data_IF_054361186569
#
_entry.id   IF_054361186569
#
_cell.length_a   1.000
_cell.length_b   1.000
_cell.length_c   1.000
_cell.angle_alpha   90.00
_cell.angle_beta   90.00
_cell.angle_gamma   90.00
#
_symmetry.space_group_name_H-M   'P 1'
#
loop_
_entity.id
_entity.type
_entity.pdbx_description
1 polymer ?
#
# COMPACT_ATOMS: atom_id res chain seq x y z
N UNK A 1 -25.65 -1.45 -15.38
CA UNK A 1 -25.18 -0.35 -16.34
C UNK A 1 -24.24 -0.84 -17.40
N UNK A 2 -23.12 -1.65 -16.63
CA UNK A 2 -21.78 -2.15 -17.20
C UNK A 2 -22.18 -3.26 -17.91
N UNK A 3 -22.95 -3.83 -18.35
CA UNK A 3 -23.23 -5.05 -18.58
C UNK A 3 -24.16 -5.24 -20.21
N UNK A 4 -24.62 -3.57 -20.55
CA UNK A 4 -25.77 -2.63 -21.12
C UNK A 4 -24.34 -2.52 -21.82
N UNK A 5 -23.71 -1.39 -21.73
CA UNK A 5 -22.17 -0.39 -22.27
C UNK A 5 -21.35 -1.82 -22.74
N UNK A 6 -20.81 -2.75 -22.65
CA UNK A 6 -19.69 -3.62 -22.48
C UNK A 6 -20.66 -4.67 -23.93
N UNK A 7 -21.71 -5.02 -24.34
CA UNK A 7 -21.97 -5.86 -25.27
C UNK A 7 -21.22 -6.16 -26.33
N UNK A 8 -20.75 -4.84 -27.22
CA UNK A 8 -20.21 -4.74 -28.05
C UNK A 8 -18.82 -5.06 -28.30
N UNK A 9 -18.06 -5.34 -26.69
CA UNK A 9 -16.72 -6.08 -26.40
C UNK A 9 -16.43 -6.84 -26.03
N UNK A 10 -17.11 -7.81 -26.74
CA UNK A 10 -17.30 -9.80 -26.78
C UNK A 10 -15.56 -10.20 -27.24
N UNK A 11 -15.01 -9.38 -27.87
CA UNK A 11 -13.67 -9.77 -28.46
C UNK A 11 -12.24 -9.42 -27.63
N UNK A 12 -12.97 -8.83 -26.62
CA UNK A 12 -11.66 -7.76 -25.55
C UNK A 12 -11.84 -8.54 -24.07
N UNK A 13 -10.60 -8.73 -23.59
CA UNK A 13 -10.35 -9.13 -22.05
C UNK A 13 -10.90 -8.26 -21.19
N UNK A 14 -11.56 -8.59 -19.93
CA UNK A 14 -11.68 -7.57 -19.06
C UNK A 14 -10.65 -7.83 -17.91
N UNK A 15 -9.79 -6.83 -17.47
CA UNK A 15 -8.91 -7.13 -16.11
C UNK A 15 -9.56 -6.33 -15.32
N UNK A 16 -9.87 -6.95 -13.75
CA UNK A 16 -10.03 -6.10 -12.77
C UNK A 16 -8.56 -6.18 -11.70
N UNK A 17 -8.10 -5.27 -12.12
CA UNK A 17 -7.12 -4.67 -10.83
C UNK A 17 -6.99 -5.05 -10.11
N UNK A 18 -8.20 -5.43 -9.01
CA UNK A 18 -8.65 -5.55 -7.72
C UNK A 18 -9.31 -7.13 -7.87
N UNK A 19 -9.89 -7.01 -6.49
CA UNK A 19 -10.05 -8.63 -5.63
C UNK A 19 -11.20 -8.50 -6.54
N UNK A 20 -12.26 -7.92 -6.69
CA UNK A 20 -13.89 -7.94 -7.52
C UNK A 20 -13.72 -7.10 -8.99
N UNK A 21 -13.84 -8.17 -9.96
CA UNK A 21 -14.00 -8.81 -11.22
C UNK A 21 -15.92 -7.98 -10.99
N UNK A 22 -16.52 -6.90 -12.15
CA UNK A 22 -17.56 -6.75 -13.06
C UNK A 22 -18.03 -8.01 -13.48
N UNK A 23 -19.52 -7.90 -13.36
CA UNK A 23 -20.23 -8.60 -14.22
C UNK A 23 -19.84 -8.67 -15.71
N UNK A 24 -18.97 -9.98 -16.41
CA UNK A 24 -18.69 -10.11 -17.47
C UNK A 24 -18.66 -11.55 -17.95
N UNK A 25 -18.75 -11.02 -19.15
CA UNK A 25 -19.94 -12.74 -19.87
C UNK A 25 -18.41 -13.29 -20.95
N UNK A 26 -17.27 -12.52 -20.98
CA UNK A 26 -15.99 -12.59 -21.73
C UNK A 26 -14.88 -13.51 -20.99
N UNK A 27 -13.78 -13.12 -21.89
CA UNK A 27 -12.64 -13.47 -21.23
C UNK A 27 -12.34 -12.43 -19.82
N UNK A 28 -11.91 -12.90 -18.68
CA UNK A 28 -11.20 -11.96 -17.49
C UNK A 28 -10.55 -12.66 -16.59
N UNK A 29 -9.58 -11.54 -16.23
CA UNK A 29 -8.54 -11.71 -14.73
C UNK A 29 -9.03 -10.53 -13.82
N UNK A 30 -8.66 -11.28 -12.90
CA UNK A 30 -8.48 -10.87 -11.48
C UNK A 30 -7.31 -10.76 -10.73
N UNK A 31 -7.25 -9.44 -10.07
CA UNK A 31 -5.45 -9.44 -9.22
C UNK A 31 -6.04 -9.19 -8.12
N UNK A 32 -5.40 -10.50 -7.46
CA UNK A 32 -5.47 -10.86 -6.00
C UNK A 32 -4.21 -10.22 -5.54
N UNK A 33 -4.32 -9.03 -4.27
CA UNK A 33 -3.10 -8.29 -4.08
C UNK A 33 -2.42 -8.90 -2.25
N UNK A 34 -3.23 -9.35 -1.69
CA UNK A 34 -3.44 -10.20 -0.56
C UNK A 34 -4.71 -10.68 0.24
N UNK A 35 -4.71 -11.18 1.10
CA UNK A 35 -5.96 -12.17 1.52
C UNK A 35 -5.84 -11.42 3.03
N UNK A 36 -5.39 -10.58 3.47
CA UNK A 36 -5.15 -9.72 4.80
C UNK A 36 -6.94 -9.49 5.37
N UNK A 37 -7.88 -9.54 4.75
CA UNK A 37 -9.05 -9.41 4.93
C UNK A 37 -9.37 -10.92 5.44
N UNK A 38 -9.15 -11.88 5.11
CA UNK A 38 -9.32 -13.30 5.40
C UNK A 38 -8.25 -13.61 7.01
N UNK A 39 -6.91 -13.45 6.86
CA UNK A 39 -5.96 -13.34 7.94
C UNK A 39 -5.84 -12.07 9.12
N UNK A 40 -6.28 -10.91 8.72
CA UNK A 40 -6.70 -9.96 9.92
C UNK A 40 -7.78 -8.82 9.59
N UNK A 41 -8.63 -9.91 9.34
CA UNK A 41 -9.88 -8.98 9.62
C UNK A 41 -10.44 -7.69 10.70
N UNK A 42 -9.80 -7.99 11.55
CA UNK A 42 -9.99 -6.99 12.60
C UNK A 42 -8.99 -5.79 12.22
N UNK A 43 -8.06 -5.86 11.46
CA UNK A 43 -7.37 -4.26 10.94
C UNK A 43 -8.35 -3.59 9.23
N UNK A 44 -9.14 -3.98 9.42
CA UNK A 44 -10.29 -3.69 8.04
C UNK A 44 -10.77 -3.37 8.80
N UNK A 45 -12.45 -2.05 8.44
CA UNK A 45 -13.73 -1.60 8.00
C UNK A 45 -14.10 -3.01 8.19
N UNK A 46 -15.18 -3.33 8.86
CA UNK A 46 -16.28 -4.27 8.83
C UNK A 46 -16.98 -4.49 7.60
N UNK A 47 -17.85 -3.79 6.94
CA UNK A 47 -18.20 -2.78 5.84
C UNK A 47 -17.12 -3.86 4.74
N UNK A 48 -15.83 -3.54 4.96
CA UNK A 48 -15.02 -3.87 4.05
C UNK A 48 -14.67 -5.38 3.89
N UNK A 49 -14.77 -6.18 4.86
CA UNK A 49 -14.79 -7.65 5.18
C UNK A 49 -15.94 -8.15 4.45
N UNK A 50 -17.29 -7.47 4.87
CA UNK A 50 -18.64 -7.98 3.87
C UNK A 50 -18.87 -8.26 2.53
N UNK A 51 -17.91 -6.53 1.92
CA UNK A 51 -18.29 -6.75 0.69
C UNK A 51 -17.24 -7.87 0.04
N UNK A 52 -16.01 -8.37 0.66
CA UNK A 52 -15.21 -9.30 0.19
C UNK A 52 -16.04 -10.48 0.10
N UNK A 53 -16.14 -10.74 1.18
CA UNK A 53 -16.55 -11.98 1.63
C UNK A 53 -18.23 -12.51 0.54
N UNK A 54 -18.95 -11.42 0.16
CA UNK A 54 -20.02 -11.16 -0.76
C UNK A 54 -19.27 -11.59 -2.33
N UNK A 55 -18.73 -10.58 -2.61
CA UNK A 55 -18.13 -10.21 -4.49
C UNK A 55 -16.92 -11.27 -4.51
N UNK A 56 -16.07 -11.45 -3.57
CA UNK A 56 -14.79 -12.56 -4.02
C UNK A 56 -15.06 -13.52 -4.27
N UNK A 57 -15.88 -14.49 -3.90
CA UNK A 57 -16.64 -16.24 -4.55
C UNK A 57 -16.76 -15.78 -6.30
N UNK A 58 -17.76 -15.59 -6.61
CA UNK A 58 -18.17 -14.94 -7.88
C UNK A 58 -16.90 -14.34 -8.54
N UNK A 59 -15.87 -13.83 -8.29
CA UNK A 59 -14.96 -13.36 -8.65
C UNK A 59 -13.84 -14.50 -9.09
N UNK A 60 -13.98 -15.30 -8.05
CA UNK A 60 -12.97 -16.23 -7.79
C UNK A 60 -13.50 -17.84 -9.18
N UNK A 61 -14.87 -17.62 -9.29
CA UNK A 61 -15.71 -18.56 -9.88
C UNK A 61 -15.84 -18.58 -11.32
N UNK A 62 -15.55 -16.94 -11.50
CA UNK A 62 -15.96 -16.41 -13.05
C UNK A 62 -14.75 -16.41 -13.77
N UNK A 63 -13.33 -15.43 -13.24
CA UNK A 63 -12.36 -15.62 -13.59
C UNK A 63 -11.95 -16.80 -14.69
N UNK A 64 -11.26 -15.77 -16.07
CA UNK A 64 -10.75 -16.93 -16.63
C UNK A 64 -9.37 -17.66 -15.81
N UNK A 65 -8.60 -16.45 -15.50
CA UNK A 65 -7.22 -16.64 -14.57
C UNK A 65 -7.33 -15.69 -13.57
N UNK A 66 -6.41 -16.01 -12.59
CA UNK A 66 -6.09 -15.04 -11.64
C UNK A 66 -4.63 -14.40 -11.54
N UNK A 67 -4.69 -13.50 -11.47
CA UNK A 67 -3.07 -12.82 -10.86
C UNK A 67 -2.77 -12.72 -9.45
N UNK A 68 -2.15 -13.27 -9.22
CA UNK A 68 -1.08 -13.11 -7.89
C UNK A 68 0.35 -12.07 -8.38
N UNK A 69 0.27 -10.92 -6.75
CA UNK A 69 1.46 -10.18 -7.26
C UNK A 69 2.98 -10.86 -6.73
N UNK A 70 2.63 -12.30 -5.88
CA UNK A 70 3.85 -12.86 -5.64
C UNK A 70 3.66 -14.34 -5.39
N UNK A 71 4.39 -15.25 -5.67
CA UNK A 71 4.35 -16.58 -5.41
C UNK A 71 3.69 -16.84 -4.16
N UNK A 72 4.06 -16.07 -3.23
CA UNK A 72 3.49 -16.03 -1.58
C UNK A 72 1.88 -16.13 -1.72
N UNK A 73 1.72 -15.22 -2.45
CA UNK A 73 0.16 -14.63 -2.53
C UNK A 73 -0.93 -15.73 -3.19
N UNK A 74 0.13 -15.99 -4.61
CA UNK A 74 -0.40 -17.95 -5.61
C UNK A 74 -1.18 -18.48 -4.06
N UNK A 75 0.31 -19.15 -3.52
CA UNK A 75 0.32 -19.72 -2.43
C UNK A 75 -0.72 -20.01 -1.64
N UNK A 76 -1.00 -18.49 -0.99
CA UNK A 76 -2.21 -18.04 0.07
C UNK A 76 -3.28 -18.37 -1.03
N UNK A 77 -3.50 -17.60 -1.88
CA UNK A 77 -4.86 -17.66 -2.87
C UNK A 77 -5.22 -19.59 -3.23
N UNK A 78 -4.41 -20.36 -3.00
CA UNK A 78 -4.77 -22.04 -3.69
C UNK A 78 -5.10 -22.28 -2.41
N UNK A 79 -4.30 -22.52 -0.67
CA UNK A 79 -4.60 -22.86 0.16
C UNK A 79 -6.02 -22.26 0.98
N UNK A 80 -6.36 -21.00 0.38
CA UNK A 80 -7.17 -20.82 1.58
C UNK A 80 -8.77 -20.30 1.08
N UNK A 81 -8.33 -20.33 -0.52
CA UNK A 81 -9.45 -19.95 -1.59
C UNK A 81 -9.31 -21.17 -2.15
N UNK A 82 -9.06 -22.12 -2.53
CA UNK A 82 -8.79 -23.72 -2.54
C UNK A 82 -9.36 -23.46 -4.63
N UNK A 83 -8.76 -22.44 -4.81
CA UNK A 83 -8.12 -21.80 -6.37
C UNK A 83 -7.34 -22.80 -7.09
N UNK A 84 -7.66 -23.56 -7.87
CA UNK A 84 -6.14 -24.34 -8.42
C UNK A 84 -5.02 -24.09 -8.77
N UNK A 85 -3.98 -23.90 -8.76
CA UNK A 85 -2.15 -23.19 -9.27
C UNK A 85 -2.25 -22.95 -10.19
N UNK A 86 -3.12 -23.91 -11.30
CA UNK A 86 -2.71 -23.91 -12.79
C UNK A 86 -4.01 -22.61 -13.04
N UNK A 87 -4.85 -22.35 -12.05
CA UNK A 87 -5.42 -21.30 -12.50
C UNK A 87 -5.16 -19.77 -12.60
N UNK A 88 -4.32 -19.54 -11.67
CA UNK A 88 -3.41 -18.52 -10.85
C UNK A 88 -1.56 -18.38 -11.62
N UNK A 89 -1.66 -16.95 -11.68
CA UNK A 89 -0.91 -16.55 -12.93
C UNK A 89 0.24 -15.79 -11.52
N UNK A 90 1.30 -15.99 -11.55
CA UNK A 90 2.35 -15.27 -10.82
C UNK A 90 2.57 -13.80 -11.58
N UNK A 91 2.50 -12.58 -11.36
CA UNK A 91 3.05 -11.73 -11.75
C UNK A 91 3.80 -10.55 -10.79
N UNK A 92 4.49 -10.26 -11.03
CA UNK A 92 5.44 -9.30 -9.60
C UNK A 92 4.95 -7.93 -9.94
N UNK A 93 4.45 -7.13 -8.94
CA UNK A 93 4.33 -5.78 -9.44
C UNK A 93 5.94 -5.08 -9.80
N UNK A 94 5.88 -4.71 -11.02
CA UNK A 94 6.97 -3.51 -11.46
C UNK A 94 7.23 -2.74 -10.20
N UNK A 95 8.23 -1.45 -10.56
CA UNK A 95 8.40 -0.12 -10.25
C UNK A 95 8.85 1.07 -11.21
N UNK A 96 8.16 1.53 -11.09
CA UNK A 96 8.00 3.03 -11.72
C UNK A 96 9.97 3.97 -11.80
N UNK A 97 10.20 3.86 -13.47
CA UNK A 97 12.25 4.48 -13.35
C UNK A 97 12.10 5.66 -12.62
N UNK A 98 11.74 6.00 -12.58
CA UNK A 98 11.53 7.34 -11.55
C UNK A 98 12.01 7.06 -10.05
N UNK A 99 11.75 6.06 -9.77
CA UNK A 99 12.26 5.51 -8.34
C UNK A 99 13.43 4.88 -8.41
N UNK A 100 14.68 5.63 -8.36
CA UNK A 100 16.29 5.22 -8.60
C UNK A 100 16.99 6.63 -7.18
N UNK A 101 18.16 5.53 -7.16
CA UNK A 101 19.00 6.73 -6.33
C UNK A 101 19.52 8.29 -7.01
N UNK A 102 19.22 8.75 -6.36
CA UNK A 102 19.76 10.37 -7.05
C UNK A 102 20.65 11.40 -6.08
N UNK A 103 21.72 12.05 -6.48
CA UNK A 103 22.62 12.64 -5.94
C UNK A 103 21.64 14.24 -5.14
N UNK A 104 22.10 14.45 -3.71
CA UNK A 104 21.87 15.26 -2.85
C UNK A 104 21.51 16.27 -3.58
N UNK A 105 22.11 16.96 -4.20
CA UNK A 105 21.74 18.11 -5.09
C UNK A 105 20.82 18.16 -5.49
N UNK A 106 20.30 17.17 -6.60
CA UNK A 106 18.55 16.70 -6.99
C UNK A 106 17.97 16.74 -6.26
N UNK A 107 17.77 16.10 -4.90
CA UNK A 107 17.05 16.21 -4.06
C UNK A 107 16.46 17.70 -3.20
N UNK A 108 17.31 18.18 -2.89
CA UNK A 108 17.46 19.27 -2.15
C UNK A 108 16.26 20.35 -2.29
N UNK A 109 16.10 20.98 -3.75
CA UNK A 109 15.23 21.52 -4.09
C UNK A 109 13.57 21.13 -3.98
N UNK A 110 13.56 19.79 -3.64
CA UNK A 110 12.39 18.92 -3.51
C UNK A 110 12.33 19.11 -1.66
N UNK A 111 13.27 18.26 -1.26
CA UNK A 111 13.07 18.70 0.44
C UNK A 111 13.44 19.57 1.02
N UNK A 112 13.97 20.62 0.67
CA UNK A 112 13.75 22.00 1.12
C UNK A 112 12.08 22.82 1.35
N UNK A 113 11.42 22.35 -0.02
CA UNK A 113 9.70 23.14 0.61
C UNK A 113 9.20 22.16 0.88
N UNK A 114 9.46 20.94 1.92
CA UNK A 114 9.02 19.75 2.80
C UNK A 114 9.87 20.48 4.50
N UNK A 115 11.39 21.10 3.93
CA UNK A 115 11.69 21.30 5.15
C UNK A 115 12.37 20.01 5.49
N UNK A 116 12.88 19.22 4.61
CA UNK A 116 13.88 18.44 4.66
C UNK A 116 15.27 18.68 4.33
N UNK A 117 16.35 17.46 5.13
CA UNK A 117 17.54 17.58 4.22
C UNK A 117 17.91 16.32 3.81
N UNK A 118 18.77 16.26 2.62
CA UNK A 118 19.41 15.15 1.88
C UNK A 118 19.78 14.20 3.27
N UNK A 119 19.52 12.88 3.07
CA UNK A 119 19.86 11.88 4.53
C UNK A 119 19.69 12.37 5.86
N UNK A 120 18.60 13.59 6.38
CA UNK A 120 18.41 13.92 7.23
C UNK A 120 17.08 13.48 7.89
N UNK A 121 16.36 12.66 7.20
CA UNK A 121 14.95 11.97 8.09
C UNK A 121 14.97 10.16 7.81
N UNK A 122 14.44 9.40 8.79
CA UNK A 122 13.86 8.57 8.46
C UNK A 122 12.54 8.57 7.78
N UNK A 123 12.19 7.61 6.47
CA UNK A 123 11.17 7.88 5.82
C UNK A 123 10.07 6.57 6.01
N UNK A 124 9.33 6.57 6.37
CA UNK A 124 8.02 5.61 6.03
C UNK A 124 7.15 6.39 5.18
N UNK A 125 6.23 5.83 3.93
CA UNK A 125 5.01 6.19 3.53
C UNK A 125 3.86 4.92 2.73
N UNK A 126 2.90 5.36 3.72
CA UNK A 126 1.80 4.29 3.84
C UNK A 126 0.86 4.67 4.35
N UNK A 127 -0.72 4.39 3.47
CA UNK A 127 -2.16 5.12 4.37
C UNK A 127 -1.70 4.71 5.69
N UNK A 128 -2.20 5.51 6.68
CA UNK A 128 -2.37 5.04 7.86
C UNK A 128 -3.47 4.57 8.56
N UNK A 129 -3.26 3.10 8.84
CA UNK A 129 -3.79 1.95 8.53
C UNK A 129 -3.32 0.83 9.50
N UNK A 130 -4.20 0.13 10.26
CA UNK A 130 -3.27 -0.99 11.64
C UNK A 130 -2.77 -1.54 10.64
N UNK A 131 -2.81 -1.90 9.34
CA UNK A 131 -1.83 -3.08 8.34
C UNK A 131 -0.78 -3.00 8.20
N UNK A 132 -0.38 -1.26 8.26
CA UNK A 132 0.52 -0.88 8.18
C UNK A 132 2.23 -0.60 9.22
N UNK A 133 1.38 -1.13 10.52
CA UNK A 133 1.98 -1.25 11.59
C UNK A 133 3.01 -0.15 12.12
N UNK A 134 2.21 1.00 11.88
CA UNK A 134 2.89 2.07 11.98
C UNK A 134 3.10 2.78 13.41
N UNK A 135 2.41 1.97 14.68
CA UNK A 135 2.46 2.00 16.02
C UNK A 135 3.76 1.06 16.66
N UNK A 136 4.30 0.24 15.96
CA UNK A 136 5.28 -0.30 15.78
C UNK A 136 6.62 0.37 15.54
N UNK A 137 6.23 1.05 14.44
CA UNK A 137 7.22 1.64 13.91
C UNK A 137 7.52 3.24 14.70
N UNK A 138 6.51 3.37 15.54
CA UNK A 138 6.55 4.73 16.31
C UNK A 138 7.00 4.82 17.96
N UNK A 139 6.68 3.36 18.00
CA UNK A 139 7.27 2.74 19.23
C UNK A 139 8.83 2.81 19.39
N UNK A 140 9.25 1.69 18.05
CA UNK A 140 10.47 1.70 17.75
C UNK A 140 11.76 2.74 17.87
N UNK A 141 10.78 3.82 17.02
CA UNK A 141 11.22 5.11 16.84
C UNK A 141 11.92 6.25 18.22
N UNK A 142 10.44 5.86 19.12
CA UNK A 142 10.47 6.65 20.60
C UNK A 142 11.54 6.53 21.39
N UNK A 143 12.34 4.96 21.22
CA UNK A 143 13.05 4.12 21.88
C UNK A 143 14.39 5.01 21.62
N UNK A 144 14.47 5.44 20.34
CA UNK A 144 16.08 5.59 20.54
C UNK A 144 16.78 7.24 21.08
N UNK A 145 17.89 7.12 20.86
CA UNK A 145 17.89 8.41 22.01
C UNK A 145 17.91 9.86 21.64
N UNK A 146 17.52 10.61 22.33
CA UNK A 146 16.94 12.00 21.69
C UNK A 146 17.87 12.79 20.93
N UNK A 147 19.10 12.82 20.93
CA UNK A 147 20.13 13.32 19.62
C UNK A 147 20.29 12.29 18.20
N UNK A 148 19.46 10.95 18.56
CA UNK A 148 19.51 10.38 17.28
C UNK A 148 18.07 10.50 16.31
N UNK A 149 17.08 11.07 17.38
CA UNK A 149 15.60 11.58 17.11
C UNK A 149 15.26 12.89 16.68
N UNK A 150 16.03 13.92 17.24
CA UNK A 150 16.40 14.63 16.94
C UNK A 150 17.55 15.41 15.26
N UNK A 151 17.97 14.47 15.35
CA UNK A 151 19.29 14.47 13.70
C UNK A 151 19.06 13.65 12.72
N UNK A 152 17.70 12.59 13.15
CA UNK A 152 16.61 11.55 12.04
C UNK A 152 15.24 11.64 12.57
N UNK A 153 14.39 12.84 12.23
CA UNK A 153 13.38 12.82 12.35
C UNK A 153 12.47 11.54 11.40
N UNK A 154 11.33 10.77 12.48
CA UNK A 154 10.65 10.01 11.35
C UNK A 154 9.76 11.11 10.44
N UNK A 155 10.44 10.68 9.19
CA UNK A 155 9.00 11.21 8.40
C UNK A 155 7.86 10.55 7.81
N UNK A 156 6.53 10.57 8.09
CA UNK A 156 5.53 10.19 7.59
C UNK A 156 4.51 10.31 7.04
N UNK A 157 4.39 9.48 5.18
CA UNK A 157 4.09 10.27 3.60
C UNK A 157 2.68 9.16 4.08
N UNK A 158 1.90 10.07 3.42
CA UNK A 158 0.15 9.44 2.93
C UNK A 158 -0.76 9.52 3.60
N UNK A 159 -2.18 9.45 3.16
CA UNK A 159 -3.20 9.62 3.77
C UNK A 159 -3.48 8.88 4.98
N UNK A 160 -4.91 9.77 5.71
CA UNK A 160 -5.31 9.53 7.04
C UNK A 160 -6.44 7.92 6.54
N UNK A 161 -6.22 6.89 7.26
CA UNK A 161 -6.72 5.93 7.17
C UNK A 161 -8.11 5.39 7.93
N UNK A 162 -7.93 4.18 8.47
CA UNK A 162 -9.19 3.72 9.63
C UNK A 162 -8.49 3.12 10.87
N UNK A 163 -9.20 3.25 12.02
CA UNK A 163 -8.74 3.02 13.05
C UNK A 163 -7.46 3.49 13.74
N UNK A 164 -7.34 4.85 13.34
CA UNK A 164 -6.10 5.57 13.89
C UNK A 164 -6.24 6.15 15.01
N UNK A 165 -6.82 5.89 15.84
CA UNK A 165 -6.93 6.29 17.61
C UNK A 165 -5.81 6.01 18.15
N UNK A 166 -5.62 4.70 18.15
CA UNK A 166 -4.18 3.92 19.04
C UNK A 166 -3.02 4.77 18.00
N UNK A 167 -2.92 4.86 17.23
CA UNK A 167 -1.74 5.71 16.33
C UNK A 167 -1.23 6.55 16.86
N UNK A 168 -2.54 8.00 16.82
CA UNK A 168 -2.62 9.20 17.41
C UNK A 168 -1.84 9.12 18.81
N UNK A 169 -2.01 8.45 19.22
CA UNK A 169 -2.02 7.95 20.97
C UNK A 169 0.09 8.00 21.03
N UNK A 170 0.38 7.55 20.06
CA UNK A 170 2.06 7.36 19.85
C UNK A 170 2.90 8.59 18.66
N UNK A 171 1.82 9.03 17.96
CA UNK A 171 2.39 10.28 17.25
C UNK A 171 2.37 11.66 17.80
N UNK A 172 1.38 11.74 18.23
CA UNK A 172 1.37 13.04 18.95
C UNK A 172 2.21 13.93 19.99
N UNK A 173 2.61 12.52 20.85
CA UNK A 173 3.93 13.20 21.60
C UNK A 173 5.17 13.48 20.94
N UNK A 174 5.43 12.76 20.01
CA UNK A 174 6.58 12.71 19.25
C UNK A 174 6.71 13.89 17.99
N UNK A 175 5.55 14.30 17.47
CA UNK A 175 5.11 15.18 17.01
C UNK A 175 5.38 16.71 17.37
N UNK A 176 4.80 16.73 18.76
CA UNK A 176 4.98 17.89 19.67
C UNK A 176 6.63 18.29 19.95
N UNK A 177 7.80 17.05 19.63
CA UNK A 177 8.82 17.26 20.05
C UNK A 177 9.63 17.04 18.83
N UNK A 178 9.07 17.08 17.67
CA UNK A 178 9.54 17.39 16.30
C UNK A 178 10.36 16.26 16.02
N UNK A 179 10.26 14.87 16.39
CA UNK A 179 10.65 13.87 16.67
C UNK A 179 9.76 13.01 15.51
N UNK A 180 9.17 13.28 14.86
CA UNK A 180 8.20 12.84 13.86
C UNK A 180 7.61 13.93 13.01
N UNK A 181 7.41 14.10 11.82
CA UNK A 181 6.80 14.78 10.95
C UNK A 181 5.96 14.07 10.08
N UNK A 182 4.21 14.26 10.08
CA UNK A 182 3.54 13.99 9.24
C UNK A 182 3.19 15.08 8.10
N UNK A 183 3.67 14.67 6.39
CA UNK A 183 3.61 15.42 5.59
C UNK A 183 2.53 15.49 4.98
N UNK A 184 1.51 14.40 5.33
CA UNK A 184 0.54 13.79 4.44
C UNK A 184 0.61 13.29 2.99
N UNK A 185 -0.29 14.14 2.53
CA UNK A 185 -0.36 13.93 0.77
C UNK A 185 0.94 14.85 0.39
N UNK A 186 1.68 14.00 -0.83
CA UNK A 186 2.70 14.80 -1.60
C UNK A 186 2.71 14.82 -2.76
N UNK A 187 2.85 15.14 -3.29
CA UNK A 187 3.12 15.27 -5.08
C UNK A 187 3.33 14.14 -5.55
N UNK A 188 2.98 12.76 -6.72
CA UNK A 188 3.58 12.10 -6.87
C UNK A 188 4.80 11.94 -7.37
N UNK A 189 5.59 13.32 -8.64
CA UNK A 189 6.51 14.13 -7.89
C UNK A 189 7.41 14.07 -7.60
N UNK A 190 7.31 14.19 -6.34
CA UNK A 190 7.89 14.44 -5.54
C UNK A 190 8.69 13.03 -4.52
N UNK A 191 7.66 12.57 -4.62
CA UNK A 191 7.67 11.17 -3.90
C UNK A 191 9.06 10.30 -4.25
N UNK A 192 9.65 10.10 -5.52
CA UNK A 192 10.79 9.74 -5.90
C UNK A 192 12.04 10.09 -5.57
N UNK A 193 11.80 11.51 -4.89
CA UNK A 193 13.18 12.64 -4.46
C UNK A 193 13.06 12.30 -2.66
N UNK A 194 11.67 12.09 -2.31
CA UNK A 194 11.28 11.99 -1.36
C UNK A 194 12.11 11.05 -0.90
N UNK A 195 12.19 9.73 -1.65
CA UNK A 195 12.64 7.93 -1.20
C UNK A 195 14.30 8.00 -1.51
N UNK A 196 14.99 9.14 -2.71
CA UNK A 196 15.98 9.33 -3.04
C UNK A 196 16.84 9.92 -1.42
N UNK A 197 16.04 11.23 -1.33
CA UNK A 197 16.95 11.81 0.21
C UNK A 197 16.91 11.67 1.39
N UNK A 198 15.71 10.37 1.62
CA UNK A 198 15.97 9.85 3.32
C UNK A 198 17.25 9.47 3.54
N UNK A 199 17.85 9.29 4.43
CA UNK A 199 18.76 8.44 5.30
C UNK A 199 18.44 6.79 5.18
N UNK A 200 16.94 6.47 5.94
CA UNK A 200 16.75 4.92 5.02
C UNK A 200 15.15 5.00 5.16
N UNK A 201 14.74 3.84 4.46
CA UNK A 201 13.20 3.48 4.46
C UNK A 201 12.77 2.60 5.91
N UNK A 202 12.15 3.00 6.61
CA UNK A 202 11.41 2.28 8.15
C UNK A 202 10.37 1.64 7.58
#
# INVERSE_FOLDING_TARGET
MFRRQTSRLSDFLVHAPNYILPPWAGPSVATLHDLSHLHYPQHHPRERIRYLERYLPPTLDRASRLIAVSEFVRQEIHQHLSVPLARIVTVHNGVDAAFHSRPALDTAPVLARHGLQPGGYLLSVATLEPRKNLIRLAQAHSRLPVALRTMKPLVLIGASGWLTEELERYLEPLERADHVRRLGYVPQTDLPLLYAGAFAFA
#
